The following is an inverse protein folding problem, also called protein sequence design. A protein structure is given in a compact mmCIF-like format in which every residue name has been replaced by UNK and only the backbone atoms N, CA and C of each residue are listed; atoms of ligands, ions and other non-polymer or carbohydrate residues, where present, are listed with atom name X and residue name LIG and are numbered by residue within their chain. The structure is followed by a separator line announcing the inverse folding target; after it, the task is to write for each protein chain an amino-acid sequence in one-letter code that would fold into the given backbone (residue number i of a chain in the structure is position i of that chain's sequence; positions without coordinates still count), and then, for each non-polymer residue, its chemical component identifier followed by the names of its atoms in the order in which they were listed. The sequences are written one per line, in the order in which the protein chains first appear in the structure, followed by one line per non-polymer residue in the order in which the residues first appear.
data_IF_454557767850
#
_entry.id   IF_454557767850
#
_cell.length_a   1.000
_cell.length_b   1.000
_cell.length_c   1.000
_cell.angle_alpha   90.00
_cell.angle_beta   90.00
_cell.angle_gamma   90.00
#
_symmetry.space_group_name_H-M   'P 1'
#
loop_
_entity.id
_entity.type
_entity.pdbx_description
1 polymer ?
#
# COMPACT_ATOMS: atom_id res chain seq x y z
N UNK A 1 -36.15 5.20 16.24
CA UNK A 1 -36.05 4.42 17.92
C UNK A 1 -35.00 4.11 18.28
N UNK A 2 -33.97 2.74 17.60
CA UNK A 2 -33.27 2.26 18.32
C UNK A 2 -31.97 3.16 18.17
N UNK A 3 -31.74 4.41 17.15
CA UNK A 3 -30.91 4.84 16.83
C UNK A 3 -30.75 6.49 17.59
N UNK A 4 -31.85 6.81 18.33
CA UNK A 4 -32.38 8.11 18.99
C UNK A 4 -31.45 8.03 20.54
N UNK A 5 -31.52 6.67 20.99
CA UNK A 5 -31.55 6.17 22.01
C UNK A 5 -29.78 5.93 22.41
N UNK A 6 -28.97 5.41 20.81
CA UNK A 6 -27.36 5.16 21.17
C UNK A 6 -26.92 6.60 21.26
N UNK A 7 -27.60 7.77 20.44
CA UNK A 7 -26.92 8.75 20.05
C UNK A 7 -26.97 9.71 21.77
N UNK A 8 -27.89 9.63 22.24
CA UNK A 8 -28.43 10.46 23.92
C UNK A 8 -27.16 9.41 24.57
N UNK A 9 -27.15 8.02 24.51
CA UNK A 9 -26.36 7.57 25.57
C UNK A 9 -24.28 7.87 25.94
N UNK A 10 -24.41 8.27 23.99
CA UNK A 10 -23.10 8.66 23.85
C UNK A 10 -22.79 10.09 23.80
N UNK A 11 -23.64 10.92 23.86
CA UNK A 11 -23.99 12.36 24.36
C UNK A 11 -23.70 12.50 25.83
N UNK A 12 -23.83 11.96 26.56
CA UNK A 12 -23.79 12.09 28.08
C UNK A 12 -22.79 11.04 28.78
N UNK A 13 -22.00 10.29 27.83
CA UNK A 13 -20.65 10.28 27.50
C UNK A 13 -19.80 11.01 27.41
N UNK A 14 -19.73 12.06 26.45
CA UNK A 14 -18.74 13.00 25.59
C UNK A 14 -18.95 14.24 26.58
N UNK A 15 -20.26 14.62 27.04
CA UNK A 15 -19.95 15.50 28.38
C UNK A 15 -18.92 15.34 29.68
N UNK A 16 -18.61 13.90 30.34
CA UNK A 16 -17.99 13.69 31.01
C UNK A 16 -16.17 13.92 30.50
N UNK A 17 -15.92 13.65 30.16
CA UNK A 17 -14.61 13.60 28.85
C UNK A 17 -13.94 14.96 28.96
N UNK A 18 -14.50 16.16 29.03
CA UNK A 18 -13.70 17.44 29.12
C UNK A 18 -12.15 17.63 30.45
N UNK A 19 -12.15 16.65 31.11
CA UNK A 19 -11.22 16.93 31.85
C UNK A 19 -10.95 15.50 32.60
N UNK A 20 -9.95 14.98 31.63
CA UNK A 20 -9.23 13.56 32.36
C UNK A 20 -7.85 13.13 31.61
N UNK A 21 -7.09 13.19 31.74
CA UNK A 21 -5.85 12.57 31.45
C UNK A 21 -6.24 11.39 30.59
N UNK A 22 -5.69 10.77 29.27
CA UNK A 22 -5.55 9.61 28.46
C UNK A 22 -6.56 8.49 28.37
N UNK A 23 -7.39 9.12 27.44
CA UNK A 23 -9.31 8.47 27.37
C UNK A 23 -8.67 7.34 27.10
N UNK A 24 -8.99 6.42 26.78
CA UNK A 24 -8.92 4.61 26.42
C UNK A 24 -10.18 4.58 25.63
N UNK A 25 -11.07 5.86 25.45
CA UNK A 25 -12.14 5.66 24.40
C UNK A 25 -11.41 5.42 23.34
N UNK A 26 -12.53 4.42 22.91
CA UNK A 26 -12.43 4.33 21.44
C UNK A 26 -13.55 5.18 20.17
N UNK A 27 -13.74 5.83 21.01
CA UNK A 27 -14.88 7.10 20.13
C UNK A 27 -14.81 8.31 20.64
N UNK A 28 -14.57 9.35 19.73
CA UNK A 28 -14.66 10.64 19.69
C UNK A 28 -15.83 11.69 18.77
N UNK A 29 -16.43 12.45 19.49
CA UNK A 29 -17.16 13.40 18.68
C UNK A 29 -16.02 14.81 18.32
N UNK A 30 -16.39 15.43 17.55
CA UNK A 30 -15.44 16.45 16.71
C UNK A 30 -15.75 17.18 15.70
N UNK A 31 -15.36 18.20 15.44
CA UNK A 31 -15.95 19.03 14.40
C UNK A 31 -14.63 19.44 13.19
N UNK A 32 -15.31 18.88 11.71
CA UNK A 32 -14.76 19.39 10.60
C UNK A 32 -14.17 20.74 10.13
N UNK A 33 -12.68 20.56 9.73
CA UNK A 33 -12.10 21.72 9.79
C UNK A 33 -12.03 22.06 8.58
N UNK A 34 -11.86 20.70 7.36
CA UNK A 34 -11.30 21.10 6.53
C UNK A 34 -11.61 19.63 5.86
N UNK A 35 -11.39 19.15 4.36
CA UNK A 35 -11.80 18.19 3.51
C UNK A 35 -10.65 17.92 2.37
N UNK A 36 -9.31 17.47 2.28
CA UNK A 36 -8.52 17.13 1.52
C UNK A 36 -8.62 15.82 0.47
N UNK A 37 -8.44 15.67 -0.81
CA UNK A 37 -8.49 14.74 -1.65
C UNK A 37 -7.08 13.80 -2.11
N UNK A 38 -6.97 13.09 -1.50
CA UNK A 38 -6.04 12.32 -1.59
C UNK A 38 -5.55 10.54 -2.59
N UNK A 39 -4.77 10.88 -3.53
CA UNK A 39 -4.34 9.39 -4.33
C UNK A 39 -3.49 8.50 -3.59
N UNK A 40 -4.27 7.17 -3.12
CA UNK A 40 -3.73 6.13 -3.03
C UNK A 40 -2.76 5.29 -3.64
N UNK A 41 -2.25 4.48 -2.92
CA UNK A 41 -1.40 3.60 -3.64
C UNK A 41 -1.88 2.87 -4.55
N UNK A 42 -3.21 2.34 -4.42
CA UNK A 42 -4.26 1.75 -5.82
C UNK A 42 -4.76 2.40 -6.89
N UNK A 43 -4.26 3.65 -6.80
CA UNK A 43 -4.78 5.04 -7.56
C UNK A 43 -5.88 5.33 -7.64
N UNK A 44 -7.01 5.21 -6.31
CA UNK A 44 -7.70 5.31 -5.85
C UNK A 44 -7.93 6.57 -5.02
N UNK A 45 -8.95 7.52 -5.71
CA UNK A 45 -8.91 9.13 -4.87
C UNK A 45 -10.06 8.86 -4.02
N UNK A 46 -9.54 9.14 -2.58
CA UNK A 46 -10.25 9.09 -1.53
C UNK A 46 -10.31 10.38 -0.46
N UNK A 47 -11.36 10.71 -0.04
CA UNK A 47 -11.55 12.15 0.71
C UNK A 47 -10.68 11.44 2.38
N UNK A 48 -10.23 13.08 2.97
CA UNK A 48 -9.19 12.93 4.34
C UNK A 48 -9.71 14.32 4.44
N UNK A 49 -10.61 13.68 5.63
CA UNK A 49 -11.54 14.58 6.73
C UNK A 49 -10.86 14.88 7.76
N UNK A 50 -10.17 16.47 7.69
CA UNK A 50 -9.30 16.77 9.21
C UNK A 50 -10.38 17.64 9.77
N UNK A 51 -10.43 17.17 10.89
CA UNK A 51 -11.40 17.53 12.63
C UNK A 51 -10.44 18.00 13.78
N UNK A 52 -11.17 18.77 14.26
CA UNK A 52 -10.16 19.69 15.57
C UNK A 52 -10.27 18.64 16.24
N UNK A 53 -8.26 18.61 17.17
CA UNK A 53 -7.46 17.59 17.19
C UNK A 53 -8.47 16.46 18.49
N UNK A 54 -8.28 15.28 18.81
CA UNK A 54 -9.28 14.34 19.69
C UNK A 54 -8.37 13.35 20.33
N UNK A 55 -8.11 13.03 21.28
CA UNK A 55 -7.47 11.60 21.52
C UNK A 55 -8.85 10.30 21.76
N UNK A 56 -7.68 9.50 21.00
CA UNK A 56 -8.27 8.43 20.88
C UNK A 56 -7.57 7.02 21.03
N UNK A 57 -7.60 6.14 22.01
CA UNK A 57 -7.05 5.27 22.61
C UNK A 57 -5.30 5.72 22.79
N UNK A 58 -5.31 7.18 23.58
CA UNK A 58 -4.31 7.62 24.26
C UNK A 58 -3.33 8.16 23.11
N UNK A 59 -4.15 8.53 21.67
CA UNK A 59 -3.43 8.88 20.49
C UNK A 59 -3.77 9.79 20.10
N UNK A 60 -3.07 10.43 19.64
CA UNK A 60 -3.94 12.32 18.95
C UNK A 60 -4.65 11.98 17.59
N UNK A 61 -5.03 12.55 17.28
CA UNK A 61 -6.04 12.30 16.04
C UNK A 61 -6.37 13.69 15.54
N UNK A 62 -6.28 14.08 14.10
CA UNK A 62 -6.73 15.40 13.36
C UNK A 62 -7.60 15.16 12.17
N UNK A 63 -7.10 13.62 11.56
CA UNK A 63 -7.91 13.24 10.58
C UNK A 63 -8.14 11.86 10.33
N UNK A 64 -8.73 11.56 9.39
CA UNK A 64 -9.55 9.97 8.83
C UNK A 64 -9.56 9.96 7.30
N UNK A 65 -9.08 9.08 7.10
CA UNK A 65 -9.41 8.34 5.69
C UNK A 65 -10.77 8.26 5.44
N UNK A 66 -11.81 8.93 4.70
CA UNK A 66 -13.07 7.93 4.00
C UNK A 66 -12.98 7.00 3.18
N UNK A 67 -13.05 5.78 3.18
CA UNK A 67 -13.01 4.24 2.69
C UNK A 67 -13.62 4.20 1.66
N UNK A 68 -14.60 5.05 1.38
CA UNK A 68 -15.39 5.26 -0.18
C UNK A 68 -16.02 6.18 -0.24
N UNK A 69 -16.46 6.58 -1.51
CA UNK A 69 -17.51 7.82 -1.55
C UNK A 69 -19.10 7.98 -1.32
N UNK A 70 -19.47 6.29 -1.77
CA UNK A 70 -20.73 6.01 -0.90
C UNK A 70 -20.78 6.44 0.84
N UNK A 71 -19.64 6.15 1.31
CA UNK A 71 -19.70 6.70 2.92
C UNK A 71 -19.48 8.32 2.82
N UNK A 72 -18.70 8.77 2.67
CA UNK A 72 -18.44 10.24 2.17
C UNK A 72 -19.99 10.99 2.12
N UNK A 73 -20.56 10.56 0.96
CA UNK A 73 -21.96 10.43 0.66
C UNK A 73 -23.09 10.48 1.67
N UNK A 74 -23.36 9.63 2.49
CA UNK A 74 -23.79 9.08 3.32
C UNK A 74 -23.46 10.14 4.90
N UNK A 75 -22.24 10.38 4.98
CA UNK A 75 -21.54 11.15 6.31
C UNK A 75 -22.10 13.02 5.62
N UNK A 76 -21.86 13.36 4.49
CA UNK A 76 -22.27 14.64 3.91
C UNK A 76 -21.72 15.95 5.03
N UNK A 77 -20.34 15.82 4.56
CA UNK A 77 -19.47 16.63 5.45
C UNK A 77 -19.39 17.97 4.85
N UNK A 78 -19.77 19.11 6.42
CA UNK A 78 -19.64 19.79 6.12
C UNK A 78 -18.75 20.89 6.75
N UNK A 79 -18.10 22.24 6.70
CA UNK A 79 -16.96 22.42 7.22
C UNK A 79 -17.85 23.48 8.38
N UNK A 80 -17.22 22.85 9.78
CA UNK A 80 -18.08 23.11 10.94
C UNK A 80 -18.95 21.90 11.25
N UNK A 81 -19.27 21.24 10.78
CA UNK A 81 -20.18 19.78 11.49
C UNK A 81 -19.68 19.33 11.97
N UNK A 82 -20.47 18.32 13.33
CA UNK A 82 -20.06 17.44 14.20
C UNK A 82 -19.84 16.02 13.44
N UNK A 83 -19.01 15.54 13.89
CA UNK A 83 -18.78 13.89 13.42
C UNK A 83 -17.87 13.18 14.61
N UNK A 84 -18.91 11.91 14.16
CA UNK A 84 -18.70 10.87 15.67
C UNK A 84 -17.59 9.86 14.69
N UNK A 85 -16.25 9.86 15.67
CA UNK A 85 -15.14 9.09 14.88
C UNK A 85 -15.25 7.81 15.92
N UNK A 86 -15.07 6.71 15.43
CA UNK A 86 -14.77 5.69 15.84
C UNK A 86 -13.60 4.72 15.32
N UNK A 87 -12.89 4.22 16.13
CA UNK A 87 -11.68 3.36 15.85
C UNK A 87 -11.47 2.05 16.00
N UNK A 88 -12.04 1.58 15.17
CA UNK A 88 -11.71 -0.09 14.64
C UNK A 88 -10.31 -0.48 15.18
N UNK A 89 -9.82 -1.75 14.46
CA UNK A 89 -8.53 -2.61 14.94
C UNK A 89 -7.82 -1.61 13.93
N UNK A 90 -7.99 -1.45 12.32
CA UNK A 90 -7.25 -0.96 11.65
C UNK A 90 -7.67 0.20 10.89
N UNK A 91 -8.65 1.07 11.50
CA UNK A 91 -9.29 2.03 10.58
C UNK A 91 -10.46 2.79 11.16
N UNK A 92 -10.23 3.83 11.13
CA UNK A 92 -11.09 4.92 11.94
C UNK A 92 -12.63 5.11 10.95
N UNK A 93 -13.87 4.55 11.73
CA UNK A 93 -14.92 5.03 11.47
C UNK A 93 -15.44 6.43 11.40
N UNK A 94 -16.28 7.33 10.37
CA UNK A 94 -16.12 8.16 10.93
C UNK A 94 -18.51 8.45 10.29
N UNK A 95 -18.73 8.81 11.68
CA UNK A 95 -19.89 8.73 10.98
C UNK A 95 -21.12 10.37 11.55
N UNK A 96 -21.89 10.57 10.98
CA UNK A 96 -22.35 12.18 10.58
C UNK A 96 -23.11 12.22 12.81
N UNK A 97 -22.68 13.35 13.07
CA UNK A 97 -22.91 13.90 14.29
C UNK A 97 -24.34 14.98 13.61
N UNK A 98 -24.54 15.35 15.05
CA UNK A 98 -25.76 16.48 15.01
C UNK A 98 -25.77 17.74 14.24
N UNK A 99 -26.55 17.83 13.16
CA UNK A 99 -26.48 19.13 11.72
C UNK A 99 -27.52 20.11 12.07
N UNK A 100 -27.06 21.04 12.76
CA UNK A 100 -27.80 22.24 12.60
C UNK A 100 -26.10 23.53 11.90
N UNK A 101 -26.28 23.10 10.73
CA UNK A 101 -24.65 23.51 10.22
C UNK A 101 -25.40 24.56 8.75
N UNK A 102 -25.80 26.07 8.77
CA UNK A 102 -25.68 26.25 7.16
C UNK A 102 -24.87 26.46 5.92
N UNK A 103 -23.65 26.24 6.41
CA UNK A 103 -22.87 25.29 5.54
C UNK A 103 -23.15 24.77 4.50
N UNK A 104 -22.51 24.77 2.98
CA UNK A 104 -22.55 23.69 2.12
C UNK A 104 -21.74 22.58 1.90
N UNK A 105 -22.53 21.58 2.12
CA UNK A 105 -21.61 20.20 1.91
C UNK A 105 -20.83 20.36 0.98
N UNK A 106 -19.72 19.79 1.64
CA UNK A 106 -18.15 19.88 0.74
C UNK A 106 -18.09 18.99 -0.62
N UNK A 107 -18.30 18.94 -1.84
CA UNK A 107 -18.50 18.68 -2.67
C UNK A 107 -17.77 17.91 -3.33
N UNK A 108 -17.84 16.28 -3.97
CA UNK A 108 -16.69 16.14 -4.70
C UNK A 108 -15.87 16.38 -5.39
N UNK A 109 -14.74 16.27 -6.22
CA UNK A 109 -14.00 17.30 -6.62
C UNK A 109 -13.89 16.30 -8.17
N UNK A 110 -14.04 17.04 -8.65
CA UNK A 110 -13.90 16.69 -10.32
C UNK A 110 -12.81 16.73 -11.77
N UNK A 111 -11.44 16.97 -10.41
CA UNK A 111 -10.32 17.47 -11.13
C UNK A 111 -9.57 16.39 -10.26
N UNK A 112 -8.24 15.99 -10.32
CA UNK A 112 -7.39 15.06 -9.89
C UNK A 112 -6.77 16.34 -9.45
N UNK A 113 -6.29 15.69 -8.06
CA UNK A 113 -5.69 16.37 -7.16
C UNK A 113 -4.35 17.07 -7.42
N UNK A 114 -3.32 15.64 -8.26
CA UNK A 114 -2.17 15.95 -8.70
C UNK A 114 -2.45 16.56 -10.42
N UNK A 115 -2.92 16.17 -11.08
CA UNK A 115 -2.73 16.40 -12.44
C UNK A 115 -3.55 17.03 -13.46
N UNK A 116 -4.95 17.59 -12.39
CA UNK A 116 -5.72 18.17 -12.73
C UNK A 116 -7.11 17.55 -13.84
N UNK A 117 -6.46 16.39 -14.40
CA UNK A 117 -7.44 15.88 -15.44
C UNK A 117 -8.47 15.49 -14.63
N UNK A 118 -9.79 15.49 -15.35
CA UNK A 118 -11.07 14.94 -15.23
C UNK A 118 -10.86 13.48 -13.91
N UNK A 119 -11.85 13.11 -13.18
CA UNK A 119 -11.84 12.47 -12.46
C UNK A 119 -13.76 11.02 -12.98
N UNK A 120 -13.16 10.23 -12.66
CA UNK A 120 -14.04 9.10 -13.47
C UNK A 120 -14.48 8.11 -11.87
N UNK A 121 -15.44 7.98 -11.65
CA UNK A 121 -16.41 7.89 -10.55
C UNK A 121 -17.35 6.28 -11.06
N UNK A 122 -17.33 5.44 -10.34
CA UNK A 122 -18.04 4.06 -10.73
C UNK A 122 -19.08 4.09 -9.95
N UNK A 123 -20.32 2.92 -10.85
CA UNK A 123 -21.60 3.16 -10.46
C UNK A 123 -21.97 2.77 -8.83
N UNK A 124 -20.84 2.16 -8.56
CA UNK A 124 -21.49 1.56 -6.98
C UNK A 124 -20.90 3.01 -6.08
N UNK A 125 -19.75 3.75 -6.40
CA UNK A 125 -19.65 4.96 -5.52
C UNK A 125 -18.32 3.71 -4.38
N UNK A 126 -17.32 3.19 -4.89
CA UNK A 126 -16.64 2.85 -3.74
C UNK A 126 -14.84 3.03 -4.38
N UNK A 127 -14.95 3.50 -5.95
CA UNK A 127 -14.14 4.11 -6.47
C UNK A 127 -14.28 5.24 -7.24
N UNK A 128 -12.93 6.16 -7.05
CA UNK A 128 -12.76 7.49 -8.04
C UNK A 128 -10.99 7.13 -8.71
N UNK A 129 -11.07 7.66 -9.97
CA UNK A 129 -9.64 7.10 -11.16
C UNK A 129 -9.51 8.81 -11.55
N UNK A 130 -7.94 8.93 -11.77
CA UNK A 130 -7.93 9.98 -12.64
C UNK A 130 -8.07 9.30 -13.78
N UNK A 131 -8.49 9.82 -14.74
CA UNK A 131 -8.62 9.51 -16.21
C UNK A 131 -7.48 9.78 -16.68
N UNK A 132 -6.36 10.28 -16.70
CA UNK A 132 -5.71 10.75 -17.29
C UNK A 132 -4.07 9.14 -17.23
N UNK A 133 -4.05 8.70 -18.19
CA UNK A 133 -2.72 7.78 -17.78
C UNK A 133 -1.71 8.01 -18.01
N UNK A 134 -0.87 9.22 -18.43
CA UNK A 134 -0.12 9.90 -18.08
C UNK A 134 0.38 11.09 -16.51
N UNK A 135 -0.74 10.73 -16.18
CA UNK A 135 -0.37 11.37 -14.28
C UNK A 135 0.71 10.87 -13.80
N UNK A 136 1.12 11.97 -13.01
CA UNK A 136 2.36 11.86 -11.75
C UNK A 136 1.83 10.58 -10.99
N UNK A 137 1.08 10.29 -10.99
CA UNK A 137 0.45 9.48 -9.79
C UNK A 137 0.83 7.95 -10.38
N UNK A 138 1.17 7.75 -11.83
CA UNK A 138 2.01 6.50 -11.62
C UNK A 138 3.53 6.29 -11.51
N UNK A 139 3.62 7.56 -11.59
CA UNK A 139 5.27 7.59 -11.17
C UNK A 139 5.73 7.78 -9.76
N UNK A 140 4.94 8.15 -8.57
CA UNK A 140 4.36 8.12 -7.41
C UNK A 140 4.39 6.71 -7.01
N UNK A 141 3.53 5.98 -7.93
CA UNK A 141 3.48 4.70 -6.81
C UNK A 141 4.16 3.64 -7.57
N UNK A 142 4.90 3.57 -8.87
CA UNK A 142 6.01 2.91 -8.87
C UNK A 142 7.22 3.30 -7.93
N UNK A 143 7.58 4.64 -7.81
CA UNK A 143 8.34 4.85 -6.46
C UNK A 143 8.45 4.32 -5.58
N UNK A 144 7.21 4.42 -4.66
CA UNK A 144 6.62 4.38 -3.20
C UNK A 144 6.72 2.28 -3.32
N UNK A 145 6.73 1.95 -4.45
CA UNK A 145 6.71 0.40 -4.38
C UNK A 145 7.92 -0.51 -4.33
N UNK A 146 8.97 0.60 -5.08
CA UNK A 146 10.64 0.17 -5.10
C UNK A 146 11.20 0.73 -3.81
N UNK A 147 10.98 1.58 -2.86
CA UNK A 147 10.95 1.74 -1.78
C UNK A 147 10.47 0.72 -0.68
N UNK A 148 9.21 0.10 -0.60
CA UNK A 148 8.40 -0.99 -0.14
C UNK A 148 9.48 -2.41 -0.61
N UNK A 149 9.24 -2.49 -1.93
CA UNK A 149 9.80 -4.41 -1.95
C UNK A 149 11.51 -4.58 -2.83
N UNK A 150 12.16 -3.20 -2.73
CA UNK A 150 13.56 -2.69 -3.55
C UNK A 150 14.32 -2.83 -2.72
N UNK A 151 13.79 -1.52 -2.07
CA UNK A 151 14.51 -0.80 -0.83
C UNK A 151 14.48 -1.81 1.10
N UNK A 152 13.03 -2.08 0.43
CA UNK A 152 13.14 -3.19 1.83
C UNK A 152 12.43 -2.24 2.86
N UNK A 153 12.19 -0.93 3.11
CA UNK A 153 11.65 0.05 3.83
C UNK A 153 10.60 -0.13 4.87
N UNK A 154 9.89 -0.95 4.23
CA UNK A 154 8.39 -1.14 4.72
C UNK A 154 7.45 -0.10 5.22
N UNK A 155 6.61 0.17 6.11
CA UNK A 155 5.96 1.04 6.34
C UNK A 155 6.32 2.40 7.28
N UNK A 156 7.78 2.19 7.07
CA UNK A 156 8.71 3.62 7.46
C UNK A 156 8.36 4.88 6.69
N UNK A 157 8.23 4.26 4.84
CA UNK A 157 8.07 5.54 4.48
C UNK A 157 6.36 5.15 3.64
N UNK A 158 5.46 5.92 4.19
CA UNK A 158 4.12 6.15 3.61
C UNK A 158 4.28 6.75 2.20
N UNK A 159 2.85 6.55 1.56
CA UNK A 159 2.35 7.08 0.48
C UNK A 159 2.56 8.47 0.29
N UNK A 160 1.91 9.24 0.76
CA UNK A 160 2.19 10.44 1.03
C UNK A 160 3.40 11.26 1.20
N UNK A 161 4.19 10.19 1.69
CA UNK A 161 5.75 11.15 2.27
C UNK A 161 6.23 10.73 0.58
N UNK A 162 6.12 10.07 -0.38
CA UNK A 162 6.70 9.81 -1.28
C UNK A 162 6.07 11.07 -2.64
N UNK A 163 5.08 10.69 -1.81
CA UNK A 163 4.05 11.99 -2.90
C UNK A 163 4.66 14.00 -2.87
N UNK A 164 5.35 14.12 -1.38
CA UNK A 164 6.19 14.91 -1.12
C UNK A 164 7.16 14.64 -1.45
N UNK A 165 7.73 13.65 -1.88
CA UNK A 165 9.22 13.78 -2.44
C UNK A 165 9.55 13.90 -3.90
N UNK A 166 8.02 13.33 -4.61
CA UNK A 166 7.53 13.87 -6.40
C UNK A 166 7.60 15.29 -6.46
N UNK A 167 6.69 15.68 -5.48
CA UNK A 167 6.35 17.44 -5.49
C UNK A 167 7.74 18.50 -5.03
N UNK A 168 8.46 18.01 -4.19
CA UNK A 168 9.23 18.92 -3.37
C UNK A 168 10.63 18.56 -4.22
N UNK A 169 11.06 17.38 -3.93
CA UNK A 169 12.38 17.14 -4.01
C UNK A 169 12.82 16.80 -5.87
N UNK A 170 11.47 16.65 -6.80
CA UNK A 170 11.52 16.10 -7.80
C UNK A 170 12.09 15.38 -8.19
N UNK A 171 11.85 14.17 -7.49
CA UNK A 171 12.27 12.19 -7.32
C UNK A 171 11.10 12.31 -8.52
N UNK A 172 11.59 11.70 -9.91
CA UNK A 172 10.39 11.18 -10.49
C UNK A 172 10.75 9.69 -11.24
N UNK A 173 11.78 9.39 -10.54
CA UNK A 173 12.13 7.53 -11.17
C UNK A 173 13.03 6.97 -9.98
N UNK A 174 12.58 6.02 -9.61
CA UNK A 174 13.42 4.77 -8.61
C UNK A 174 14.97 5.33 -8.50
N UNK A 175 15.57 5.80 -9.48
CA UNK A 175 17.29 6.14 -9.79
C UNK A 175 17.54 7.52 -9.18
N UNK A 176 15.83 8.08 -9.17
CA UNK A 176 16.54 9.41 -8.21
C UNK A 176 16.67 9.60 -6.93
N UNK A 177 15.97 8.25 -6.01
CA UNK A 177 16.19 8.12 -4.79
C UNK A 177 17.78 7.82 -4.03
N UNK A 178 18.42 7.61 -5.00
CA UNK A 178 19.76 7.16 -4.72
C UNK A 178 21.02 8.42 -4.35
N UNK A 179 20.29 10.06 -4.79
CA UNK A 179 20.50 10.96 -4.73
C UNK A 179 19.89 11.68 -3.24
N UNK A 180 19.35 11.34 -2.72
CA UNK A 180 18.49 11.74 -1.29
C UNK A 180 19.46 10.93 -0.41
N UNK A 181 19.42 11.97 0.38
CA UNK A 181 20.47 11.76 2.31
C UNK A 181 19.08 12.14 3.16
N UNK A 182 19.74 11.27 4.38
CA UNK A 182 18.57 11.17 5.05
C UNK A 182 17.83 12.90 5.34
N UNK A 183 18.71 13.70 5.33
CA UNK A 183 17.49 14.77 5.82
C UNK A 183 16.64 15.32 4.77
N UNK A 184 16.83 15.28 3.25
CA UNK A 184 15.47 14.70 2.40
C UNK A 184 14.50 14.56 3.18
N UNK A 185 14.27 13.06 3.43
CA UNK A 185 13.34 12.75 3.79
C UNK A 185 12.88 13.80 5.65
N UNK A 186 13.75 13.82 6.26
CA UNK A 186 13.23 14.83 7.36
C UNK A 186 12.60 16.03 6.72
N UNK A 187 12.94 16.68 5.83
CA UNK A 187 12.26 17.99 5.18
C UNK A 187 10.79 17.55 4.67
N UNK A 188 10.26 16.70 4.10
CA UNK A 188 9.14 16.08 4.38
C UNK A 188 8.32 15.36 5.18
N UNK A 189 8.82 15.83 6.18
CA UNK A 189 8.48 15.24 7.85
C UNK A 189 8.07 13.82 8.74
N UNK A 190 9.63 13.27 7.77
CA UNK A 190 9.60 11.55 8.13
C UNK A 190 10.82 11.91 9.65
N UNK A 191 10.36 11.13 11.03
CA UNK A 191 11.19 11.45 11.61
C UNK A 191 12.61 11.01 11.70
N UNK A 192 13.95 11.50 12.21
CA UNK A 192 15.09 11.68 12.15
C UNK A 192 15.61 10.02 12.36
N UNK A 193 15.31 9.50 12.77
CA UNK A 193 15.47 8.36 13.15
C UNK A 193 15.43 7.43 12.15
N UNK A 194 14.36 7.34 11.75
CA UNK A 194 13.22 6.59 10.54
C UNK A 194 14.40 7.13 9.43
N UNK A 195 14.22 8.02 9.27
CA UNK A 195 15.00 9.22 7.96
C UNK A 195 16.26 8.40 7.64
N UNK A 196 17.12 8.07 8.87
CA UNK A 196 18.71 7.54 8.83
C UNK A 196 18.65 6.03 8.36
N UNK A 197 17.39 5.39 8.52
CA UNK A 197 17.48 4.02 8.44
C UNK A 197 16.79 3.43 7.24
N UNK A 198 15.81 4.45 6.19
CA UNK A 198 15.11 4.52 5.47
C UNK A 198 16.32 4.71 4.53
N UNK A 199 17.62 6.03 4.54
CA UNK A 199 18.82 6.22 3.98
C UNK A 199 19.50 4.61 3.91
N UNK A 200 19.71 4.19 5.56
CA UNK A 200 20.31 3.19 5.53
C UNK A 200 20.11 1.83 4.57
N UNK A 201 18.50 1.59 4.48
CA UNK A 201 18.04 0.94 3.64
C UNK A 201 18.08 0.75 2.13
N UNK A 202 17.70 1.68 1.60
CA UNK A 202 18.31 2.40 0.30
C UNK A 202 19.90 1.61 0.07
N UNK A 203 20.92 2.33 0.86
CA UNK A 203 22.28 2.26 0.13
C UNK A 203 22.35 0.59 0.42
N UNK A 204 21.70 -0.13 1.49
CA UNK A 204 22.27 -1.62 1.69
C UNK A 204 21.52 -2.70 0.49
N UNK A 205 20.28 -2.35 -0.03
CA UNK A 205 19.49 -3.01 -0.56
C UNK A 205 19.74 -2.46 -2.05
N UNK A 206 20.84 -2.58 -2.24
CA UNK A 206 21.15 -2.94 -3.61
C UNK A 206 21.72 -3.47 -4.82
N UNK A 207 21.27 -5.02 -4.27
CA UNK A 207 21.43 -6.14 -4.38
C UNK A 207 20.06 -6.53 -4.79
N UNK A 208 18.92 -6.69 -6.07
CA UNK A 208 17.82 -6.62 -6.18
C UNK A 208 17.21 -7.28 -6.48
N UNK A 209 16.33 -8.44 -6.09
CA UNK A 209 15.62 -9.23 -7.00
C UNK A 209 14.77 -9.21 -8.55
N UNK A 210 15.20 -9.66 -9.14
CA UNK A 210 14.57 -8.95 -10.23
C UNK A 210 12.89 -9.48 -10.34
N UNK A 211 12.06 -10.23 -9.32
CA UNK A 211 10.83 -10.42 -9.13
C UNK A 211 10.36 -9.00 -8.91
N UNK A 212 11.36 -8.74 -7.60
CA UNK A 212 10.78 -6.98 -6.89
C UNK A 212 11.01 -6.00 -7.45
N UNK A 213 11.88 -5.88 -8.69
CA UNK A 213 12.23 -4.57 -9.41
C UNK A 213 10.95 -4.99 -10.34
N UNK A 214 10.58 -5.68 -10.78
CA UNK A 214 9.29 -6.12 -12.25
C UNK A 214 7.72 -5.78 -11.23
N UNK A 215 8.18 -6.18 -10.28
CA UNK A 215 6.69 -5.69 -9.11
C UNK A 215 6.32 -4.47 -8.87
N UNK A 216 7.86 -3.58 -8.80
CA UNK A 216 7.62 -2.15 -8.43
C UNK A 216 7.44 -1.62 -9.58
N UNK A 217 8.32 -1.85 -10.67
CA UNK A 217 7.83 -0.77 -11.90
C UNK A 217 7.20 -0.86 -13.12
N UNK A 218 6.76 -2.28 -12.77
CA UNK A 218 5.37 -2.46 -14.00
C UNK A 218 3.93 -2.25 -12.88
N UNK A 219 3.05 -1.21 -13.60
CA UNK A 219 1.89 -1.03 -13.12
C UNK A 219 1.06 -2.11 -13.35
N UNK A 220 0.45 -2.41 -12.69
CA UNK A 220 -0.70 -3.24 -12.28
C UNK A 220 0.20 -4.99 -11.59
N UNK A 221 0.72 -4.94 -11.87
CA UNK A 221 1.79 -6.17 -11.63
C UNK A 221 1.40 -6.67 -10.45
N UNK A 222 0.80 -8.26 -10.35
CA UNK A 222 0.40 -9.28 -9.11
C UNK A 222 2.18 -9.83 -9.02
N UNK A 223 2.29 -10.47 -7.63
CA UNK A 223 3.45 -11.15 -7.59
C UNK A 223 3.57 -12.34 -8.24
N UNK A 224 2.47 -12.96 -8.39
CA UNK A 224 2.77 -14.23 -9.32
C UNK A 224 3.18 -13.85 -10.94
N UNK A 225 2.88 -12.62 -11.39
CA UNK A 225 3.33 -11.89 -12.84
C UNK A 225 4.67 -11.33 -13.12
N UNK A 226 5.30 -11.17 -11.95
CA UNK A 226 6.36 -10.27 -11.18
C UNK A 226 7.44 -11.42 -11.52
N UNK A 227 6.89 -12.80 -10.81
CA UNK A 227 7.63 -13.86 -11.02
C UNK A 227 8.25 -14.20 -12.21
N UNK A 228 7.04 -14.72 -13.19
CA UNK A 228 6.58 -14.94 -14.30
C UNK A 228 7.87 -14.19 -15.45
N UNK A 229 7.40 -12.81 -15.31
CA UNK A 229 8.61 -12.11 -15.64
C UNK A 229 10.08 -12.28 -15.53
N UNK A 230 10.49 -12.24 -14.72
CA UNK A 230 11.74 -12.54 -13.58
C UNK A 230 12.13 -13.94 -14.47
N UNK A 231 11.40 -14.69 -14.40
CA UNK A 231 11.83 -16.30 -14.89
C UNK A 231 12.21 -16.32 -16.50
N UNK A 232 11.25 -15.11 -17.52
CA UNK A 232 12.16 -15.20 -18.77
C UNK A 232 13.12 -14.48 -19.19
N UNK A 233 13.98 -13.95 -17.67
CA UNK A 233 15.15 -13.57 -17.92
C UNK A 233 16.32 -14.53 -18.19
N UNK A 234 17.23 -14.76 -18.84
CA UNK A 234 17.89 -16.21 -19.14
C UNK A 234 19.46 -15.30 -18.63
N UNK A 235 19.87 -14.47 -18.42
CA UNK A 235 21.20 -13.94 -18.62
C UNK A 235 20.94 -12.49 -17.21
N UNK A 236 21.75 -12.63 -16.02
CA UNK A 236 21.47 -11.37 -15.05
C UNK A 236 21.86 -10.08 -15.72
N UNK A 237 22.99 -10.13 -16.78
CA UNK A 237 23.23 -9.10 -17.31
C UNK A 237 22.41 -8.21 -18.81
N UNK A 238 20.87 -9.26 -18.42
CA UNK A 238 19.99 -8.62 -19.96
C UNK A 238 18.60 -8.76 -18.70
N UNK A 239 18.27 -8.10 -17.83
CA UNK A 239 17.32 -7.85 -17.16
C UNK A 239 16.08 -6.92 -17.92
N UNK A 240 16.43 -5.77 -18.43
CA UNK A 240 16.17 -5.17 -19.72
C UNK A 240 15.76 -5.62 -20.50
N UNK A 241 16.85 -6.97 -21.16
CA UNK A 241 16.00 -7.36 -22.29
C UNK A 241 15.03 -7.86 -22.13
N UNK A 242 14.05 -8.66 -21.52
CA UNK A 242 12.52 -8.76 -21.94
C UNK A 242 11.98 -7.43 -22.10
N UNK A 243 12.18 -6.70 -20.83
CA UNK A 243 11.65 -5.03 -21.44
C UNK A 243 11.50 -4.39 -22.74
N UNK A 244 13.16 -4.62 -23.22
CA UNK A 244 13.10 -3.98 -24.50
C UNK A 244 12.67 -4.94 -25.66
N UNK A 245 12.94 -5.96 -25.33
CA UNK A 245 11.97 -7.00 -26.56
C UNK A 245 11.30 -6.83 -26.59
N UNK A 246 10.30 -6.41 -25.57
CA UNK A 246 9.11 -6.66 -25.28
C UNK A 246 8.19 -5.24 -26.39
N UNK A 247 9.01 -4.72 -26.58
CA UNK A 247 8.97 -2.89 -26.91
C UNK A 247 9.20 -3.20 -28.29
N UNK A 248 9.52 -4.84 -29.44
CA UNK A 248 9.56 -4.82 -30.57
C UNK A 248 8.50 -5.59 -30.97
N UNK A 249 8.20 -4.85 -31.96
CA UNK A 249 6.22 -5.25 -32.07
C UNK A 249 6.89 -6.75 -32.73
N UNK A 250 8.11 -7.02 -33.89
CA UNK A 250 8.04 -8.03 -33.96
C UNK A 250 7.92 -9.49 -33.54
N UNK A 251 8.15 -9.37 -32.23
CA UNK A 251 8.12 -10.73 -31.11
C UNK A 251 6.71 -11.00 -30.88
N UNK A 252 5.74 -9.83 -31.04
CA UNK A 252 4.65 -10.57 -30.39
C UNK A 252 4.01 -10.93 -31.08
N UNK A 253 3.87 -11.43 -32.62
CA UNK A 253 3.49 -11.72 -33.95
C UNK A 253 3.49 -13.05 -34.24
N UNK A 254 4.78 -13.97 -33.90
CA UNK A 254 4.69 -15.05 -34.20
C UNK A 254 4.22 -16.08 -32.91
N UNK A 255 4.37 -15.96 -31.69
CA UNK A 255 4.14 -16.22 -30.53
C UNK A 255 2.66 -16.23 -29.88
N UNK A 256 1.91 -15.05 -30.70
CA UNK A 256 0.67 -15.34 -30.45
C UNK A 256 -0.56 -15.95 -30.66
N UNK A 257 -0.72 -16.66 -31.76
CA UNK A 257 -1.01 -17.79 -32.32
C UNK A 257 -1.18 -19.04 -31.33
N UNK A 258 -0.22 -19.29 -30.75
CA UNK A 258 0.09 -20.66 -29.25
C UNK A 258 -0.34 -20.27 -28.36
N UNK A 259 -1.14 -19.21 -28.07
CA UNK A 259 -1.45 -18.70 -26.57
C UNK A 259 -3.17 -19.19 -26.18
N UNK A 260 -3.57 -19.83 -25.76
CA UNK A 260 -4.66 -20.93 -25.59
C UNK A 260 -5.37 -20.39 -24.85
N UNK A 261 -4.35 -20.01 -23.43
CA UNK A 261 -5.21 -19.85 -22.28
C UNK A 261 -4.98 -18.43 -21.71
N UNK A 262 -6.18 -17.74 -20.60
CA UNK A 262 -6.44 -16.18 -19.97
C UNK A 262 -5.54 -15.80 -19.49
N UNK A 263 -4.81 -16.80 -18.75
CA UNK A 263 -3.33 -15.96 -18.30
C UNK A 263 -2.24 -15.65 -19.02
N UNK A 264 -2.14 -16.20 -20.05
CA UNK A 264 -1.94 -15.84 -21.69
C UNK A 264 -1.89 -14.46 -21.96
N UNK A 265 -3.31 -14.36 -22.46
CA UNK A 265 -3.97 -13.39 -22.93
C UNK A 265 -3.61 -12.11 -22.08
N UNK A 266 -3.92 -12.18 -20.70
CA UNK A 266 -3.52 -11.39 -19.62
C UNK A 266 -2.04 -10.58 -19.57
N UNK A 267 -1.03 -11.89 -20.06
CA UNK A 267 0.47 -11.49 -20.10
C UNK A 267 0.63 -10.77 -21.63
N UNK A 268 -0.24 -10.83 -22.16
CA UNK A 268 -0.16 -10.01 -23.44
C UNK A 268 -0.65 -8.40 -23.40
N UNK A 269 -1.70 -8.59 -22.75
CA UNK A 269 -2.19 -7.37 -22.47
C UNK A 269 -1.26 -6.04 -21.30
N UNK A 270 -1.25 -6.67 -21.02
CA UNK A 270 -0.10 -6.24 -19.64
C UNK A 270 1.24 -5.80 -20.60
N UNK A 271 1.41 -7.06 -21.28
CA UNK A 271 2.81 -6.29 -22.81
C UNK A 271 2.70 -5.27 -23.32
N UNK A 272 1.45 -5.13 -23.92
CA UNK A 272 1.00 -4.26 -24.32
C UNK A 272 0.78 -2.69 -23.68
N UNK A 273 0.83 -2.52 -22.41
CA UNK A 273 0.55 -1.65 -21.62
C UNK A 273 1.98 -1.33 -21.22
N UNK A 274 2.74 -2.24 -21.22
CA UNK A 274 4.60 -2.03 -21.12
C UNK A 274 4.83 -1.07 -22.09
N UNK A 275 4.79 -1.28 -23.37
CA UNK A 275 5.38 -1.17 -24.83
C UNK A 275 4.85 0.28 -25.19
N UNK A 276 3.82 0.43 -24.19
CA UNK A 276 3.23 2.34 -25.07
C UNK A 276 3.91 3.41 -23.95
N UNK A 277 4.71 3.03 -23.04
CA UNK A 277 5.00 3.11 -21.89
C UNK A 277 6.88 3.51 -21.50
N UNK A 278 7.26 2.02 -22.00
CA UNK A 278 8.58 2.10 -21.59
C UNK A 278 9.83 2.60 -22.46
N UNK A 279 9.49 2.38 -23.63
CA UNK A 279 10.10 3.15 -24.41
C UNK A 279 10.37 4.81 -24.42
N UNK A 280 9.80 5.25 -23.64
CA UNK A 280 9.92 6.95 -23.81
C UNK A 280 10.78 6.81 -22.28
N UNK A 281 10.62 5.92 -21.25
CA UNK A 281 11.31 5.81 -19.83
C UNK A 281 12.68 4.68 -19.77
N UNK A 282 13.29 4.38 -20.95
CA UNK A 282 14.68 3.46 -20.95
C UNK A 282 15.81 3.72 -20.29
N UNK A 283 15.84 5.16 -20.58
CA UNK A 283 17.09 6.37 -20.12
C UNK A 283 16.48 6.10 -18.48
N UNK A 284 15.82 6.04 -17.64
CA UNK A 284 15.65 6.16 -16.56
C UNK A 284 15.54 4.91 -16.02
N UNK A 285 15.71 3.99 -16.74
CA UNK A 285 15.91 2.55 -16.13
C UNK A 285 16.97 2.09 -16.39
N UNK A 286 18.32 2.65 -17.76
CA UNK A 286 19.71 2.34 -17.36
C UNK A 286 20.09 2.88 -16.04
N UNK A 287 19.45 4.05 -16.05
CA UNK A 287 20.39 4.95 -14.83
C UNK A 287 19.97 4.10 -13.65
N UNK A 288 19.23 3.57 -13.34
CA UNK A 288 18.71 2.95 -12.10
C UNK A 288 20.00 1.52 -12.81
N UNK A 289 19.75 0.89 -13.24
CA UNK A 289 20.92 -0.14 -13.60
C UNK A 289 22.33 -0.04 -13.44
N UNK A 290 22.78 1.55 -12.97
CA UNK A 290 23.95 2.36 -12.54
C UNK A 290 24.05 1.92 -11.35
N UNK A 291 23.01 2.44 -10.59
CA UNK A 291 22.68 1.79 -8.91
C UNK A 291 22.10 0.68 -8.55
N UNK A 292 21.85 -0.24 -9.17
CA UNK A 292 22.06 -1.67 -8.51
C UNK A 292 22.90 -2.71 -9.13
N UNK A 293 22.69 -3.79 -8.72
CA UNK A 293 22.42 -5.03 -8.81
C UNK A 293 21.83 -5.96 -8.94
N UNK A 294 20.94 -6.40 -10.07
CA UNK A 294 20.05 -7.72 -9.93
C UNK A 294 20.56 -9.12 -10.29
N UNK A 295 19.83 -10.10 -9.26
CA UNK A 295 20.00 -11.29 -9.62
C UNK A 295 18.88 -12.03 -10.16
N UNK A 296 19.15 -13.18 -10.66
CA UNK A 296 18.10 -13.56 -10.90
C UNK A 296 17.02 -14.46 -10.27
N UNK A 297 16.03 -15.19 -10.64
CA UNK A 297 15.22 -16.19 -9.90
C UNK A 297 16.37 -17.22 -9.46
N UNK A 298 16.08 -17.30 -8.32
CA UNK A 298 16.33 -18.94 -8.04
C UNK A 298 15.49 -20.45 -8.35
N UNK A 299 16.19 -21.51 -9.03
CA UNK A 299 15.44 -22.28 -9.50
C UNK A 299 14.05 -22.84 -8.45
N UNK A 300 14.39 -22.45 -6.85
CA UNK A 300 13.36 -22.41 -5.89
C UNK A 300 12.84 -21.25 -5.06
N UNK A 301 11.87 -20.63 -5.34
CA UNK A 301 11.79 -19.32 -4.40
C UNK A 301 11.69 -19.79 -2.92
N UNK A 302 12.53 -19.19 -2.11
CA UNK A 302 12.65 -19.34 -0.66
C UNK A 302 11.40 -19.87 0.13
N UNK A 303 10.34 -18.92 -0.35
CA UNK A 303 9.11 -19.46 0.64
C UNK A 303 8.14 -20.63 -0.21
N UNK A 304 8.41 -21.17 -1.46
CA UNK A 304 7.30 -21.63 -2.68
C UNK A 304 6.95 -23.16 -1.86
N UNK A 305 7.10 -23.50 -1.02
CA UNK A 305 6.64 -24.76 0.05
C UNK A 305 6.02 -24.37 0.82
N UNK A 306 6.02 -23.33 1.24
CA UNK A 306 5.53 -22.71 2.59
C UNK A 306 3.78 -22.29 2.86
N UNK A 307 2.68 -22.44 3.75
CA UNK A 307 1.40 -21.64 3.60
C UNK A 307 1.79 -20.57 4.82
N UNK A 308 1.53 -19.41 4.53
CA UNK A 308 1.05 -18.67 5.79
C UNK A 308 -0.37 -18.07 6.66
N UNK A 309 -0.54 -18.18 7.89
CA UNK A 309 -1.35 -17.25 8.08
C UNK A 309 -0.89 -15.89 8.89
N UNK A 310 -1.17 -14.83 8.58
CA UNK A 310 -1.15 -13.58 9.01
C UNK A 310 -1.80 -13.19 9.96
N UNK A 311 -1.47 -13.35 11.64
CA UNK A 311 -1.74 -12.34 12.57
C UNK A 311 -1.62 -10.91 12.64
N UNK A 312 -1.40 -11.07 14.32
CA UNK A 312 -1.22 -9.14 14.42
C UNK A 312 0.51 -9.11 14.71
N UNK A 313 0.70 -7.74 14.04
CA UNK A 313 1.56 -7.28 13.17
C UNK A 313 1.97 -6.13 14.02
N UNK A 314 2.92 -5.40 14.10
CA UNK A 314 3.61 -4.83 15.06
C UNK A 314 4.44 -3.16 13.84
N UNK A 315 5.01 -3.53 12.90
CA UNK A 315 5.68 -2.55 12.42
C UNK A 315 5.43 -2.69 10.78
N UNK A 316 4.69 -3.49 9.93
CA UNK A 316 4.16 -3.42 8.79
C UNK A 316 2.53 -3.69 8.73
N UNK A 317 2.37 -3.20 7.77
CA UNK A 317 0.79 -3.59 6.85
C UNK A 317 1.20 -5.27 6.87
N UNK A 318 -0.59 -5.67 6.83
CA UNK A 318 -0.60 -6.55 6.34
C UNK A 318 -0.46 -6.85 4.55
N UNK A 319 -1.07 -6.17 3.71
CA UNK A 319 -0.69 -5.97 2.47
C UNK A 319 0.73 -6.21 2.07
N UNK A 320 1.87 -5.85 3.03
CA UNK A 320 2.99 -5.06 2.65
C UNK A 320 3.57 -6.89 3.04
N UNK A 321 3.47 -8.17 4.00
CA UNK A 321 4.05 -8.63 4.42
C UNK A 321 3.41 -9.71 3.42
N UNK A 322 1.61 -9.73 3.01
CA UNK A 322 1.57 -10.80 2.21
C UNK A 322 2.17 -10.50 0.94
N UNK A 323 2.35 -9.78 -0.02
CA UNK A 323 2.87 -9.05 -1.11
C UNK A 323 4.27 -9.31 -1.05
N UNK A 324 5.55 -9.60 0.24
CA UNK A 324 6.25 -10.22 0.66
C UNK A 324 6.72 -11.80 0.38
N UNK A 325 5.37 -12.34 0.99
CA UNK A 325 5.81 -14.23 1.02
C UNK A 325 5.25 -14.61 -0.49
N UNK A 326 4.52 -13.63 -1.15
CA UNK A 326 3.91 -14.25 -2.40
C UNK A 326 5.21 -13.91 -3.67
N UNK A 327 5.83 -12.63 -3.21
CA UNK A 327 6.95 -12.50 -4.30
C UNK A 327 7.94 -13.42 -4.01
N UNK A 328 8.02 -14.02 -2.82
CA UNK A 328 8.93 -15.20 -2.82
C UNK A 328 8.40 -16.83 -2.70
N UNK A 329 7.37 -16.94 -3.65
CA UNK A 329 6.75 -17.97 -4.12
C UNK A 329 5.76 -18.54 -3.04
N UNK A 330 5.86 -17.90 -1.74
CA UNK A 330 4.72 -18.63 -0.55
C UNK A 330 3.11 -18.52 -0.92
N UNK A 331 2.42 -18.81 0.23
CA UNK A 331 0.96 -18.81 -0.45
C UNK A 331 0.57 -18.29 1.06
N UNK A 332 -0.83 -17.45 0.92
CA UNK A 332 -1.57 -16.74 2.09
C UNK A 332 -2.34 -17.25 2.19
N UNK A 333 -2.94 -18.13 3.72
CA UNK A 333 -4.32 -18.63 3.67
C UNK A 333 -5.07 -17.22 4.36
N UNK A 334 -6.33 -16.81 3.96
CA UNK A 334 -7.06 -15.59 4.12
C UNK A 334 -8.11 -15.64 4.93
N UNK A 335 -9.12 -17.30 4.52
CA UNK A 335 -10.44 -17.76 5.44
C UNK A 335 -9.73 -18.39 6.09
N UNK A 336 -10.57 -17.59 7.43
CA UNK A 336 -9.71 -17.99 8.87
C UNK A 336 -10.93 -19.33 9.58
N UNK A 337 -12.33 -19.11 8.50
CA UNK A 337 -13.40 -20.16 8.57
C UNK A 337 -13.47 -21.34 8.28
N UNK A 338 -11.98 -21.45 7.41
CA UNK A 338 -12.13 -22.80 6.62
C UNK A 338 -10.54 -23.48 6.97
N UNK A 339 -9.74 -22.92 7.35
CA UNK A 339 -8.10 -23.80 7.65
C UNK A 339 -8.20 -24.45 8.29
N UNK A 340 -7.08 -25.50 7.87
CA UNK A 340 -6.76 -26.51 8.18
C UNK A 340 -5.33 -26.92 8.41
N UNK A 341 -5.02 -26.34 9.89
CA UNK A 341 -3.75 -26.09 10.80
C UNK A 341 -2.85 -27.13 10.17
N UNK A 342 -3.24 -28.40 9.80
CA UNK A 342 -2.19 -29.49 9.77
C UNK A 342 -1.40 -28.23 8.08
N UNK A 343 -1.92 -27.35 7.25
CA UNK A 343 -1.36 -27.47 6.03
C UNK A 343 -1.00 -25.90 5.81
N UNK A 344 -0.99 -24.99 7.35
CA UNK A 344 0.07 -24.68 7.25
C UNK A 344 1.05 -24.61 8.21
N UNK A 345 2.39 -23.72 7.09
CA UNK A 345 3.34 -24.00 7.81
C UNK A 345 3.79 -23.00 8.69
N UNK A 346 3.36 -21.69 8.83
CA UNK A 346 3.47 -20.91 9.92
C UNK A 346 2.71 -19.97 9.88
N UNK A 347 2.84 -19.27 11.30
CA UNK A 347 1.58 -18.88 11.71
C UNK A 347 2.65 -16.82 11.55
N UNK A 348 2.59 -15.87 10.97
CA UNK A 348 3.33 -14.79 11.24
C UNK A 348 2.41 -13.84 12.70
N UNK A 349 2.92 -13.36 13.16
CA UNK A 349 2.81 -12.66 14.65
C UNK A 349 3.89 -12.02 15.52
N UNK A 350 3.74 -10.63 15.56
CA UNK A 350 4.81 -10.06 16.48
C UNK A 350 4.73 -10.10 18.18
N UNK A 351 3.29 -10.74 18.14
CA UNK A 351 3.31 -11.17 20.01
C UNK A 351 2.05 -12.00 19.88
N UNK A 352 1.01 -11.88 21.24
CA UNK A 352 -0.06 -12.41 21.52
C UNK A 352 -1.08 -11.94 21.08
N UNK A 353 -1.82 -12.75 20.01
CA UNK A 353 -2.75 -12.47 19.07
C UNK A 353 -4.22 -12.55 20.01
N UNK A 354 -4.91 -11.73 20.09
CA UNK A 354 -5.95 -11.52 20.76
C UNK A 354 -7.04 -12.48 19.79
N UNK A 355 -6.57 -12.35 18.67
CA UNK A 355 -7.71 -12.85 17.37
C UNK A 355 -8.11 -14.70 17.90
N UNK A 356 -8.77 -15.37 18.14
CA UNK A 356 -9.75 -17.10 18.50
C UNK A 356 -8.67 -17.36 17.66
N UNK A 357 -9.07 -17.30 16.19
CA UNK A 357 -8.35 -18.30 15.27
C UNK A 357 -6.97 -18.37 15.34
N UNK A 358 -5.82 -17.28 15.81
CA UNK A 358 -4.43 -17.19 15.47
C UNK A 358 -4.41 -18.09 16.87
N UNK A 359 -5.19 -18.65 18.04
CA UNK A 359 -4.96 -18.85 19.43
C UNK A 359 -5.11 -20.36 18.71
N UNK A 360 -5.99 -20.67 18.43
CA UNK A 360 -6.50 -21.97 18.16
C UNK A 360 -5.12 -22.63 17.33
N UNK A 361 -4.58 -21.85 16.26
CA UNK A 361 -3.16 -22.40 15.15
C UNK A 361 -2.11 -22.42 16.11
N UNK A 362 -1.75 -21.55 17.02
CA UNK A 362 -0.49 -21.98 18.46
C UNK A 362 -1.23 -23.34 19.16
N UNK A 363 -2.14 -23.31 19.68
CA UNK A 363 -2.73 -24.33 20.22
C UNK A 363 -2.31 -25.97 19.42
N UNK A 364 -3.02 -25.75 18.34
CA UNK A 364 -2.71 -26.80 17.37
C UNK A 364 -1.18 -27.09 16.94
N UNK A 365 -0.32 -26.48 17.55
CA UNK A 365 1.42 -26.66 17.10
C UNK A 365 1.78 -26.35 15.88
N UNK A 366 1.28 -25.35 15.26
CA UNK A 366 1.48 -24.80 14.62
C UNK A 366 2.37 -23.58 14.50
N UNK A 367 3.76 -23.67 14.26
CA UNK A 367 5.00 -22.41 14.88
C UNK A 367 5.06 -21.44 14.23
N UNK A 368 5.20 -20.13 15.38
CA UNK A 368 5.25 -18.74 14.54
C UNK A 368 6.62 -18.35 14.24
N UNK A 369 6.58 -17.00 13.60
CA UNK A 369 7.59 -16.25 13.25
C UNK A 369 7.12 -15.30 13.69
N UNK A 370 7.89 -13.88 13.62
CA UNK A 370 8.00 -12.78 13.77
C UNK A 370 8.52 -12.15 12.21
N UNK A 371 7.93 -10.72 12.53
CA UNK A 371 7.64 -10.36 10.98
C UNK A 371 9.59 -9.91 10.48
N UNK A 372 9.82 -9.64 11.56
CA UNK A 372 11.87 -10.04 11.28
C UNK A 372 12.03 -10.98 10.70
N UNK A 373 11.85 -12.00 11.63
CA UNK A 373 12.17 -13.50 11.51
C UNK A 373 11.68 -14.24 10.27
N UNK A 374 10.58 -13.40 9.36
CA UNK A 374 9.94 -13.70 8.12
C UNK A 374 11.01 -13.07 6.89
N UNK A 375 10.96 -11.88 6.90
CA UNK A 375 12.04 -11.05 6.61
C UNK A 375 13.73 -11.49 5.99
N UNK A 376 14.05 -12.15 7.42
CA UNK A 376 15.05 -12.47 7.39
C UNK A 376 15.47 -13.45 6.63
N UNK A 377 14.21 -14.42 6.29
CA UNK A 377 14.17 -16.01 6.35
C UNK A 377 14.53 -15.62 4.35
N UNK A 378 13.49 -14.39 3.96
CA UNK A 378 13.54 -13.93 2.60
C UNK A 378 14.83 -13.23 2.08
N UNK A 379 16.15 -12.86 2.63
CA UNK A 379 17.01 -12.06 2.75
C UNK A 379 18.21 -12.72 2.76
N UNK A 380 17.84 -14.32 3.22
CA UNK A 380 19.10 -15.35 3.23
C UNK A 380 19.74 -15.75 1.66
N UNK A 381 20.98 -15.44 1.50
CA UNK A 381 21.20 -16.42 0.03
C UNK A 381 20.94 -17.57 0.72
N UNK A 382 20.31 -18.09 -0.34
CA UNK A 382 20.29 -19.71 -0.64
C UNK A 382 21.39 -20.31 -0.35
N UNK A 383 21.97 -21.10 0.10
CA UNK A 383 23.54 -21.51 0.43
C UNK A 383 22.78 -22.92 -0.59
#
# INVERSE_FOLDING_TARGET
MKNSKMIETNQALAKESVNQEFSLSTTALTEVTDCKFTVMENGNILPVLYYNPVYIRGKKRNSALIGSWSAFDSIAPRIGSKVLLVERDSYMDVYPGEMYIKNDTIKKPNACPICKAPIWYNDSGTMARCTNNKCGIHKIRRIYRYYLYCCLTGDMLQFNHVTMLYEHKHVRYPADIYKLAYRDYMDIGVDEEKAKVIEECVIRNRIVPIQNLYYSIVDEATPEYAIHLGSLVIDRRMWMHPIIKLTKTEYISEDMTAVKNEESHRLLYMLKLLNNELESKIKHYIRLAKEISIYSLPNKLPLSVHTFVIGDLTNNSRPYIETMIKLNGGRVEVNFRKITWSNISYIITDGKSNRRAIQEGIEHGTPTLTEAELLASINKPLE
#
